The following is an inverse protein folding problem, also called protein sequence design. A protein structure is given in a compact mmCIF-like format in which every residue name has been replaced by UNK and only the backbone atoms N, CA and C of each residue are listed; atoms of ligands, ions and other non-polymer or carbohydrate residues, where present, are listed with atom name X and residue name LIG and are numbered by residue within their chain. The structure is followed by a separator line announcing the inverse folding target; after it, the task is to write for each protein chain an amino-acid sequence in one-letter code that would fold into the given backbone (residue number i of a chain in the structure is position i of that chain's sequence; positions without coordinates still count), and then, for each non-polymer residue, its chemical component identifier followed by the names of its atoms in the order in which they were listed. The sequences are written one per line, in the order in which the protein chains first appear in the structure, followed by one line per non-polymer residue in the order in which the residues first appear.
data_IF_540585877911
#
_entry.id   IF_540585877911
#
_cell.length_a   1.000
_cell.length_b   1.000
_cell.length_c   1.000
_cell.angle_alpha   90.00
_cell.angle_beta   90.00
_cell.angle_gamma   90.00
#
_symmetry.space_group_name_H-M   'P 1'
#
loop_
_entity.id
_entity.type
_entity.pdbx_description
1 polymer ?
#
# COMPACT_ATOMS: atom_id res chain seq x y z
N UNK A 1 1.80 -24.85 -25.39
CA UNK A 1 0.54 -24.28 -24.34
C UNK A 1 0.08 -24.05 -23.15
N UNK A 2 1.17 -25.03 -22.34
CA UNK A 2 0.76 -25.59 -20.94
C UNK A 2 1.38 -24.34 -20.02
N UNK A 3 2.45 -23.57 -20.80
CA UNK A 3 3.25 -23.07 -19.91
C UNK A 3 2.53 -21.33 -19.02
N UNK A 4 1.89 -21.05 -20.34
CA UNK A 4 1.06 -19.47 -20.47
C UNK A 4 -0.47 -20.05 -19.27
N UNK A 5 -0.71 -20.67 -19.44
CA UNK A 5 -2.01 -20.90 -18.66
C UNK A 5 -1.93 -21.13 -16.95
N UNK A 6 -0.90 -21.80 -16.61
CA UNK A 6 -0.12 -22.16 -15.52
C UNK A 6 0.08 -20.96 -15.08
N UNK A 7 0.73 -19.76 -15.44
CA UNK A 7 1.26 -18.52 -14.96
C UNK A 7 -0.09 -17.64 -15.03
N UNK A 8 -0.79 -17.74 -15.59
CA UNK A 8 -2.12 -17.19 -15.47
C UNK A 8 -2.77 -17.37 -14.17
N UNK A 9 -3.11 -18.58 -13.71
CA UNK A 9 -4.32 -19.78 -12.92
C UNK A 9 -2.65 -18.63 -11.66
N UNK A 10 -1.86 -19.11 -11.45
CA UNK A 10 -0.85 -18.78 -10.46
C UNK A 10 -0.60 -16.89 -10.07
N UNK A 11 -0.71 -16.17 -10.81
CA UNK A 11 -0.91 -14.90 -10.99
C UNK A 11 -2.42 -14.19 -10.20
N UNK A 12 -3.84 -15.27 -10.56
CA UNK A 12 -4.91 -14.86 -10.16
C UNK A 12 -4.84 -15.74 -8.61
N UNK A 13 -4.01 -16.76 -8.27
CA UNK A 13 -3.86 -16.97 -7.01
C UNK A 13 -3.33 -15.96 -5.95
N UNK A 14 -1.70 -15.63 -6.44
CA UNK A 14 -1.49 -14.38 -5.80
C UNK A 14 -2.76 -13.24 -6.05
N UNK A 15 -3.40 -12.88 -6.27
CA UNK A 15 -3.83 -11.60 -6.69
C UNK A 15 -5.28 -11.49 -5.27
N UNK A 16 -5.83 -13.19 -5.45
CA UNK A 16 -6.85 -13.41 -3.99
C UNK A 16 -6.19 -13.46 -3.02
N UNK A 17 -4.54 -14.34 -2.60
CA UNK A 17 -4.00 -13.73 -1.42
C UNK A 17 -4.31 -12.30 -1.19
N UNK A 18 -3.21 -11.60 -1.93
CA UNK A 18 -3.13 -10.27 -1.36
C UNK A 18 -4.59 -9.71 -0.93
N UNK A 19 -5.30 -9.72 -1.28
CA UNK A 19 -6.40 -9.17 -1.28
C UNK A 19 -6.78 -9.68 -0.05
N UNK A 20 -6.93 -11.22 0.15
CA UNK A 20 -7.44 -11.91 1.29
C UNK A 20 -6.62 -11.09 2.97
N UNK A 21 -5.31 -11.08 2.72
CA UNK A 21 -4.57 -10.53 3.92
C UNK A 21 -4.39 -9.15 3.99
N UNK A 22 -4.96 -8.34 2.68
CA UNK A 22 -5.05 -6.73 3.07
C UNK A 22 -6.26 -6.64 3.73
N UNK A 23 -7.18 -7.27 3.43
CA UNK A 23 -9.07 -7.10 4.00
C UNK A 23 -8.22 -7.21 5.77
N UNK A 24 -7.90 -8.61 6.01
CA UNK A 24 -7.02 -8.95 7.30
C UNK A 24 -6.33 -7.90 8.11
N UNK A 25 -5.38 -7.11 7.55
CA UNK A 25 -4.82 -5.98 8.05
C UNK A 25 -5.73 -4.27 8.19
N UNK A 26 -6.60 -4.29 7.36
CA UNK A 26 -7.25 -3.50 8.03
C UNK A 26 -8.27 -3.64 8.80
N UNK A 27 -8.76 -4.93 9.37
CA UNK A 27 -9.55 -5.47 10.17
C UNK A 27 -8.64 -5.43 11.56
N UNK A 28 -7.23 -5.83 11.75
CA UNK A 28 -6.29 -5.52 12.63
C UNK A 28 -6.10 -4.27 12.95
N UNK A 29 -5.82 -3.26 12.32
CA UNK A 29 -5.93 -1.86 12.35
C UNK A 29 -6.91 -1.55 12.73
N UNK A 30 -8.30 -1.60 12.62
CA UNK A 30 -10.03 -1.02 13.13
C UNK A 30 -9.73 -1.90 14.36
N UNK A 31 -8.54 -2.85 14.70
CA UNK A 31 -8.90 -3.58 16.19
C UNK A 31 -7.57 -3.10 17.32
N UNK A 32 -7.31 -1.92 16.97
CA UNK A 32 -5.73 -1.45 17.50
C UNK A 32 -4.70 -2.79 17.64
N UNK A 33 -4.78 -3.35 17.19
CA UNK A 33 -3.40 -4.32 16.58
C UNK A 33 -2.67 -3.62 15.58
N UNK A 34 -2.48 -2.85 15.80
CA UNK A 34 -1.43 -1.86 13.94
C UNK A 34 -0.21 -2.69 14.13
N UNK A 35 0.91 -3.43 15.13
CA UNK A 35 1.90 -4.24 14.43
C UNK A 35 1.13 -5.46 13.40
N UNK A 36 0.37 -5.85 14.04
CA UNK A 36 -0.11 -7.57 13.02
C UNK A 36 -0.99 -6.79 11.62
N UNK A 37 -1.03 -5.74 12.12
CA UNK A 37 -1.54 -4.96 10.78
C UNK A 37 -0.75 -4.69 9.66
N UNK A 38 0.49 -3.74 10.28
CA UNK A 38 1.60 -3.82 9.48
C UNK A 38 2.34 -5.23 9.21
N UNK A 39 2.18 -6.66 9.61
CA UNK A 39 2.94 -7.66 9.52
C UNK A 39 1.44 -8.12 7.95
N UNK A 40 0.52 -8.34 8.52
CA UNK A 40 -0.33 -8.77 7.14
C UNK A 40 -0.31 -7.99 5.86
N UNK A 41 -0.53 -6.50 6.07
CA UNK A 41 -0.10 -5.39 4.98
C UNK A 41 1.40 -5.92 4.01
N UNK A 42 2.15 -6.26 4.93
CA UNK A 42 3.37 -6.38 4.71
C UNK A 42 3.42 -7.36 3.69
N UNK A 43 2.89 -8.49 3.98
CA UNK A 43 2.54 -9.87 3.60
C UNK A 43 1.74 -10.03 2.24
N UNK A 44 0.46 -9.36 2.19
CA UNK A 44 -0.26 -8.81 1.45
C UNK A 44 0.41 -8.17 0.29
N UNK A 45 1.38 -7.23 0.44
CA UNK A 45 2.10 -6.36 -0.46
C UNK A 45 3.20 -7.73 -1.17
N UNK A 46 3.66 -8.32 -0.70
CA UNK A 46 4.72 -9.52 -1.40
C UNK A 46 4.13 -10.14 -2.60
N UNK A 47 2.56 -10.69 -1.82
CA UNK A 47 1.69 -11.47 -3.23
C UNK A 47 1.15 -10.58 -4.28
N UNK A 48 0.63 -9.22 -3.92
CA UNK A 48 0.57 -7.78 -4.92
C UNK A 48 1.82 -7.83 -5.84
N UNK A 49 2.90 -7.38 -5.55
CA UNK A 49 3.88 -7.57 -6.01
C UNK A 49 4.26 -8.73 -7.21
N UNK A 50 3.92 -9.76 -7.10
CA UNK A 50 4.53 -10.93 -7.69
C UNK A 50 2.89 -11.23 -8.89
N UNK A 51 1.73 -10.75 -8.59
CA UNK A 51 0.47 -10.33 -9.57
C UNK A 51 0.68 -9.58 -10.34
N UNK A 52 1.24 -8.11 -10.03
CA UNK A 52 1.00 -7.19 -10.66
C UNK A 52 0.10 -6.47 -10.78
N UNK A 53 -0.96 -7.16 -9.41
CA UNK A 53 -2.08 -6.37 -9.12
C UNK A 53 -2.35 -5.00 -8.75
N UNK A 54 -3.32 -4.35 -9.06
CA UNK A 54 -3.31 -2.80 -8.39
C UNK A 54 -3.46 -2.56 -6.96
N UNK A 55 -3.80 -3.46 -6.55
CA UNK A 55 -3.89 -3.77 -5.07
C UNK A 55 -2.33 -3.46 -3.99
N UNK A 56 -1.32 -3.21 -5.08
CA UNK A 56 -0.41 -2.99 -4.59
C UNK A 56 -0.20 -1.54 -4.20
N UNK A 57 -0.68 -0.37 -4.76
CA UNK A 57 -0.99 0.92 -4.52
C UNK A 57 -2.22 1.13 -3.32
N UNK A 58 -2.93 0.59 -3.02
CA UNK A 58 -3.79 0.33 -1.56
C UNK A 58 -3.24 0.05 -0.62
N UNK A 59 -2.49 -1.08 -0.60
CA UNK A 59 -1.39 -1.15 0.59
C UNK A 59 -0.46 -0.43 0.71
N UNK A 60 0.53 0.15 0.05
CA UNK A 60 1.60 0.85 0.04
C UNK A 60 0.82 2.23 0.75
N UNK A 61 -0.21 2.65 0.10
CA UNK A 61 -1.24 3.73 0.79
C UNK A 61 -1.39 3.60 2.12
N UNK A 62 -1.84 2.44 2.37
CA UNK A 62 -2.14 1.62 3.86
C UNK A 62 -0.60 1.67 4.80
N UNK A 63 0.00 1.20 4.44
CA UNK A 63 1.54 1.84 4.93
C UNK A 63 2.27 2.52 5.40
N UNK A 64 1.80 3.45 4.50
CA UNK A 64 2.43 4.82 4.49
C UNK A 64 1.41 5.95 5.61
N UNK A 65 0.09 5.64 6.18
CA UNK A 65 -0.78 5.94 6.97
C UNK A 65 -0.24 5.08 8.59
N UNK A 66 0.39 4.20 8.30
CA UNK A 66 0.24 3.20 9.59
C UNK A 66 1.80 3.50 9.86
N UNK A 67 2.93 3.89 9.42
CA UNK A 67 4.05 4.28 9.64
C UNK A 67 3.89 5.69 9.43
N UNK A 68 3.28 6.76 9.32
CA UNK A 68 2.68 8.12 9.81
C UNK A 68 2.29 7.77 11.33
N UNK A 69 1.52 7.41 11.20
CA UNK A 69 0.96 6.67 12.67
C UNK A 69 2.36 6.80 14.12
N UNK A 70 2.91 5.20 13.27
CA UNK A 70 4.05 5.03 14.14
C UNK A 70 5.43 6.50 14.52
N UNK A 71 4.77 7.43 13.76
CA UNK A 71 5.99 8.49 13.75
C UNK A 71 7.26 8.05 13.07
N UNK A 72 7.26 7.20 11.98
CA UNK A 72 8.26 6.89 11.31
C UNK A 72 8.07 7.26 9.95
N UNK A 73 8.33 8.62 9.71
CA UNK A 73 7.58 9.15 8.48
C UNK A 73 8.31 9.27 6.99
N UNK A 74 9.93 9.29 7.69
CA UNK A 74 10.51 8.77 6.55
C UNK A 74 10.18 7.24 5.63
N UNK A 75 9.67 6.35 6.85
CA UNK A 75 9.23 5.51 6.11
C UNK A 75 7.79 4.99 5.21
N UNK A 76 7.05 6.36 6.26
CA UNK A 76 5.69 6.58 5.51
C UNK A 76 6.09 6.88 3.95
N UNK A 77 6.98 7.98 4.18
CA UNK A 77 7.07 8.60 2.78
C UNK A 77 7.87 7.68 1.33
N UNK A 78 8.80 6.74 1.78
CA UNK A 78 8.96 5.40 1.15
C UNK A 78 7.88 4.73 0.61
N UNK A 79 6.80 4.19 1.46
CA UNK A 79 5.25 3.81 0.96
C UNK A 79 4.73 4.90 0.31
N UNK A 80 4.90 5.97 0.39
CA UNK A 80 3.72 6.95 -0.82
C UNK A 80 4.23 7.05 -1.60
N UNK A 81 5.65 7.35 -2.01
CA UNK A 81 6.41 7.13 -3.56
C UNK A 81 6.02 5.72 -3.90
N UNK A 82 6.39 5.03 -3.55
CA UNK A 82 6.34 3.59 -4.55
C UNK A 82 4.56 3.30 -4.93
N UNK A 83 3.95 4.09 -4.06
CA UNK A 83 2.05 3.86 -4.48
C UNK A 83 2.07 4.78 -5.69
N UNK A 84 2.68 6.19 -5.77
CA UNK A 84 2.79 7.27 -6.84
C UNK A 84 3.26 6.44 -8.20
N UNK A 85 4.59 5.79 -7.83
CA UNK A 85 4.67 5.41 -8.72
C UNK A 85 4.20 3.83 -9.57
N UNK A 86 3.66 3.34 -8.82
CA UNK A 86 2.54 2.05 -9.24
C UNK A 86 1.32 2.45 -9.95
N UNK A 87 0.95 4.17 -9.81
CA UNK A 87 -0.46 4.18 -10.62
C UNK A 87 -0.04 3.66 -12.21
N UNK A 88 -1.01 3.73 -12.78
CA UNK A 88 -1.33 3.22 -13.96
C UNK A 88 -2.65 4.38 -14.28
N UNK A 89 -2.48 4.89 -15.12
CA UNK A 89 -2.97 5.90 -15.70
C UNK A 89 -4.81 5.13 -16.81
N UNK A 90 -4.76 3.91 -17.08
CA UNK A 90 -5.60 3.09 -17.51
C UNK A 90 -6.77 2.53 -16.48
N UNK A 91 -6.46 2.89 -14.97
CA UNK A 91 -6.78 2.18 -13.91
C UNK A 91 -8.08 3.49 -13.39
N UNK A 92 -9.18 2.86 -13.20
CA UNK A 92 -11.10 3.57 -12.79
C UNK A 92 -10.71 4.67 -11.91
N UNK A 93 -9.93 4.16 -10.87
CA UNK A 93 -9.75 5.37 -9.64
C UNK A 93 -8.22 5.91 -9.96
N UNK A 94 -7.59 6.14 -10.84
CA UNK A 94 -6.08 6.54 -11.37
C UNK A 94 -6.29 8.28 -10.95
N UNK A 95 -7.85 9.07 -11.15
CA UNK A 95 -7.75 10.29 -10.90
C UNK A 95 -7.69 10.62 -9.33
N UNK A 96 -8.56 9.80 -8.46
CA UNK A 96 -8.91 9.64 -7.04
C UNK A 96 -7.45 9.32 -6.47
N UNK A 97 -7.37 8.34 -7.18
CA UNK A 97 -6.27 7.55 -5.67
C UNK A 97 -4.94 8.55 -6.31
N UNK A 98 -4.68 8.82 -7.11
CA UNK A 98 -3.07 10.00 -7.37
C UNK A 98 -3.35 11.63 -6.62
N UNK A 99 -4.62 11.88 -6.58
CA UNK A 99 -4.99 13.54 -5.75
C UNK A 99 -4.72 12.77 -4.13
N UNK A 100 -5.33 11.71 -3.66
CA UNK A 100 -5.16 11.09 -2.52
C UNK A 100 -3.98 10.64 -2.13
N UNK A 101 -2.85 10.65 -2.78
CA UNK A 101 -1.27 10.28 -2.68
C UNK A 101 -0.37 11.01 -2.89
N UNK A 102 -1.06 12.65 -3.52
CA UNK A 102 -0.16 13.75 -3.30
C UNK A 102 -1.01 14.46 -1.91
N UNK A 103 -1.72 14.36 -1.84
CA UNK A 103 -2.41 14.97 -0.58
C UNK A 103 -1.68 14.53 0.43
N UNK A 104 -1.38 12.96 0.51
CA UNK A 104 -0.58 12.15 1.86
C UNK A 104 0.64 12.74 1.70
N UNK A 105 1.53 12.63 0.60
CA UNK A 105 2.58 12.40 0.06
C UNK A 105 3.27 14.09 0.98
N UNK A 106 2.26 15.35 0.75
CA UNK A 106 2.50 16.35 1.40
C UNK A 106 2.19 16.97 2.87
N UNK A 107 1.52 15.36 3.30
CA UNK A 107 0.79 15.42 5.24
C UNK A 107 2.46 14.77 5.30
N UNK A 108 2.98 13.78 4.62
CA UNK A 108 3.96 13.33 5.63
C UNK A 108 5.21 14.11 5.17
N UNK A 109 5.34 15.46 4.66
CA UNK A 109 6.36 16.39 4.73
C UNK A 109 6.54 17.52 5.52
N UNK A 110 4.94 17.70 5.72
CA UNK A 110 4.64 18.55 7.00
C UNK A 110 5.35 18.02 8.14
N UNK A 111 4.71 16.69 8.52
CA UNK A 111 5.69 15.66 9.48
C UNK A 111 6.82 15.50 9.42
N UNK A 112 7.78 16.24 8.43
CA UNK A 112 9.60 16.07 8.50
C UNK A 112 9.78 17.18 8.46
N UNK A 113 9.09 18.57 8.24
CA UNK A 113 10.09 19.08 8.76
C UNK A 113 9.47 19.64 10.46
N UNK A 114 10.91 20.25 10.89
CA UNK A 114 11.08 20.91 12.38
C UNK A 114 10.02 21.53 12.37
N UNK A 115 9.15 21.76 13.31
CA UNK A 115 8.74 22.66 13.86
C UNK A 115 9.55 23.66 14.69
N UNK A 116 9.08 25.10 13.52
CA UNK A 116 10.31 26.20 13.79
C UNK A 116 10.01 26.44 15.11
N UNK A 117 11.26 26.64 15.72
CA UNK A 117 10.98 26.60 17.58
C UNK A 117 10.44 27.91 17.38
N UNK A 118 9.25 28.29 17.81
CA UNK A 118 8.96 29.71 18.52
C UNK A 118 9.70 29.68 20.01
#
# INVERSE_FOLDING_TARGET
MKVVHRKKEQKSSYNEKAKVLFQRAIKEANQGKDLQSVESATEALMYAKQSGAYERVYIHSFLAMMFMDFSKNEIAKIHCFEALQSLRKDHRHYGSDHKYLIALNDEIEKTLQPKAAM
#
